data_IF_705865735991
#
_entry.id   IF_705865735991
#
_cell.length_a   1.000
_cell.length_b   1.000
_cell.length_c   1.000
_cell.angle_alpha   90.00
_cell.angle_beta   90.00
_cell.angle_gamma   90.00
#
_symmetry.space_group_name_H-M   'P 1'
#
loop_
_entity.id
_entity.type
_entity.pdbx_description
1 polymer ?
#
# COMPACT_ATOMS: atom_id res chain seq x y z
N UNK A 1 5.63 -8.92 2.79
CA UNK A 1 6.12 -7.64 2.70
C UNK A 1 5.25 -6.71 4.10
N UNK A 2 6.11 -5.68 4.34
CA UNK A 2 5.71 -4.82 5.56
C UNK A 2 4.99 -3.74 4.79
N UNK A 3 4.22 -3.21 5.30
CA UNK A 3 3.66 -2.20 4.67
C UNK A 3 4.61 -0.88 5.63
N UNK A 4 5.37 0.09 4.86
CA UNK A 4 5.76 1.19 6.17
C UNK A 4 5.16 2.30 5.97
N UNK A 5 4.77 2.91 5.36
CA UNK A 5 3.94 4.38 5.11
C UNK A 5 3.07 4.10 4.46
N UNK A 6 1.82 4.77 4.96
CA UNK A 6 0.73 5.07 3.98
C UNK A 6 0.35 6.87 3.75
N UNK A 7 0.48 7.39 2.66
CA UNK A 7 0.31 8.93 2.59
C UNK A 7 -0.83 9.16 1.22
N UNK A 8 -1.82 10.05 1.54
CA UNK A 8 -2.90 10.26 0.24
C UNK A 8 -2.38 11.14 -0.71
N UNK A 9 -1.57 10.69 -1.73
CA UNK A 9 -1.59 11.35 -2.91
C UNK A 9 -2.39 11.62 -3.50
N UNK A 10 -3.74 11.82 -3.34
CA UNK A 10 -5.25 12.15 -4.49
C UNK A 10 -6.48 11.34 -3.54
N UNK A 11 -6.99 12.69 -2.99
CA UNK A 11 -8.62 12.24 -2.42
C UNK A 11 -9.42 11.74 -3.18
N UNK A 12 -10.70 10.88 -2.89
CA UNK A 12 -11.26 10.30 -3.78
C UNK A 12 -12.73 11.46 -3.62
N UNK A 13 -12.41 12.43 -2.76
CA UNK A 13 -13.98 13.54 -2.83
C UNK A 13 -14.67 13.15 -1.61
N UNK A 14 -14.12 11.86 -0.81
CA UNK A 14 -15.27 11.15 0.01
C UNK A 14 -14.09 11.01 1.28
N UNK A 15 -13.98 11.84 2.36
CA UNK A 15 -13.45 11.41 3.64
C UNK A 15 -13.27 10.43 4.24
N UNK A 16 -14.86 9.75 4.42
CA UNK A 16 -14.72 8.27 4.99
C UNK A 16 -14.46 7.41 4.18
N UNK A 17 -14.18 6.96 2.51
CA UNK A 17 -13.37 5.93 1.76
C UNK A 17 -11.92 6.83 1.97
N UNK A 18 -11.32 7.58 1.72
CA UNK A 18 -10.22 7.63 2.09
C UNK A 18 -9.64 7.03 3.37
N UNK A 19 -10.25 7.56 4.25
CA UNK A 19 -10.00 6.72 5.64
C UNK A 19 -9.92 5.22 5.87
N UNK A 20 -10.96 4.86 4.90
CA UNK A 20 -11.24 2.97 4.98
C UNK A 20 -10.13 2.49 4.10
N UNK A 21 -9.38 3.02 3.16
CA UNK A 21 -8.46 2.80 1.69
C UNK A 21 -7.10 2.66 2.88
N UNK A 22 -7.12 3.68 3.89
CA UNK A 22 -5.40 3.93 4.66
C UNK A 22 -5.40 2.90 5.17
N UNK A 23 -7.28 2.66 6.41
CA UNK A 23 -6.77 1.61 7.11
C UNK A 23 -6.60 0.00 6.22
N UNK A 24 -7.30 -0.35 5.24
CA UNK A 24 -6.96 -1.42 4.53
C UNK A 24 -5.91 -1.87 3.72
N UNK A 25 -5.07 -0.92 3.63
CA UNK A 25 -3.64 -0.77 3.26
C UNK A 25 -2.80 -1.24 4.55
N UNK A 26 -3.00 -0.25 5.28
CA UNK A 26 -2.27 -1.00 6.90
C UNK A 26 -2.45 -2.66 7.26
N UNK A 27 -3.72 -2.53 7.69
CA UNK A 27 -4.39 -4.46 7.52
C UNK A 27 -3.64 -5.29 6.34
N UNK A 28 -3.17 -4.73 5.11
CA UNK A 28 -2.66 -6.01 4.28
C UNK A 28 -1.03 -5.99 4.78
N UNK A 29 -0.71 -5.73 5.92
CA UNK A 29 0.61 -5.96 6.53
C UNK A 29 0.68 -7.34 7.43
N UNK A 30 1.10 -8.51 7.18
CA UNK A 30 2.16 -8.24 6.46
C UNK A 30 2.09 -8.48 5.00
N UNK A 31 2.24 -8.55 3.85
CA UNK A 31 1.95 -8.64 2.20
C UNK A 31 1.58 -9.69 2.33
N UNK A 32 1.12 -10.08 1.24
CA UNK A 32 1.24 -11.33 0.55
C UNK A 32 2.63 -11.53 -0.02
N UNK A 33 3.30 -12.80 -0.13
CA UNK A 33 4.43 -13.23 -1.23
C UNK A 33 3.59 -13.27 -2.47
N UNK A 34 4.60 -12.35 -3.62
CA UNK A 34 4.19 -12.94 -4.86
C UNK A 34 4.26 -14.39 -5.62
N UNK A 35 3.00 -14.34 -6.40
CA UNK A 35 3.05 -15.47 -6.70
C UNK A 35 4.71 -15.74 -8.15
N UNK A 36 4.84 -14.53 -8.40
CA UNK A 36 6.09 -14.22 -9.70
C UNK A 36 7.02 -13.74 -8.99
N UNK A 37 7.78 -14.04 -7.96
CA UNK A 37 8.78 -13.16 -7.33
C UNK A 37 9.93 -12.72 -8.32
N UNK A 38 9.91 -12.75 -9.71
CA UNK A 38 10.98 -12.11 -10.42
C UNK A 38 10.40 -11.11 -11.23
N UNK A 39 8.85 -10.78 -10.78
CA UNK A 39 7.88 -9.62 -11.40
C UNK A 39 8.47 -8.28 -10.50
N UNK A 40 9.13 -8.80 -9.07
CA UNK A 40 9.14 -7.74 -8.34
C UNK A 40 10.61 -6.82 -8.35
N UNK A 41 10.77 -5.55 -8.23
CA UNK A 41 11.88 -4.88 -8.36
C UNK A 41 12.25 -4.85 -6.82
N UNK A 42 13.05 -5.75 -6.37
CA UNK A 42 13.86 -5.85 -5.33
C UNK A 42 13.86 -4.13 -4.25
N UNK A 43 14.64 -3.23 -5.41
CA UNK A 43 14.56 -2.07 -4.61
C UNK A 43 13.80 -1.09 -4.84
N UNK A 44 13.28 -0.59 -3.59
CA UNK A 44 12.12 0.68 -3.44
C UNK A 44 12.64 2.12 -3.70
N UNK A 45 12.39 2.83 -4.96
CA UNK A 45 12.30 4.32 -5.17
C UNK A 45 11.09 4.70 -4.90
N UNK A 46 11.70 5.14 -3.55
CA UNK A 46 10.90 6.45 -2.97
C UNK A 46 10.81 7.83 -2.99
N UNK A 47 10.33 8.86 -4.19
CA UNK A 47 10.99 9.63 -4.65
C UNK A 47 10.20 11.24 -3.64
#
# INVERSE_FOLDING_TARGET
GEVLEVKLRRSSGNPALDAAVERAIHKSSPLPKPAKPELFERVLKIP
#
